data_IF_748750466239
#
_entry.id   IF_748750466239
#
_cell.length_a   1.000
_cell.length_b   1.000
_cell.length_c   1.000
_cell.angle_alpha   90.00
_cell.angle_beta   90.00
_cell.angle_gamma   90.00
#
_symmetry.space_group_name_H-M   'P 1'
#
loop_
_entity.id
_entity.type
_entity.pdbx_description
1 polymer ?
#
# COMPACT_ATOMS: atom_id res chain seq x y z
N UNK A 1 -8.35 36.58 3.77
CA UNK A 1 -9.29 37.92 4.41
C UNK A 1 -9.55 38.74 3.53
N UNK A 2 -10.57 39.23 3.12
CA UNK A 2 -10.67 40.36 2.03
C UNK A 2 -11.37 41.37 2.46
N UNK A 3 -11.80 42.68 1.89
CA UNK A 3 -12.34 43.79 2.24
C UNK A 3 -12.79 44.28 0.46
N UNK A 4 -14.06 45.10 0.68
CA UNK A 4 -14.01 46.13 -0.37
C UNK A 4 -13.18 46.75 -0.97
N UNK A 5 -13.09 46.71 -2.24
CA UNK A 5 -11.60 47.51 -2.78
C UNK A 5 -12.40 48.97 -2.89
N UNK A 6 -11.92 50.06 -2.69
CA UNK A 6 -12.45 51.45 -3.02
C UNK A 6 -11.29 52.14 -3.25
N UNK A 7 -11.93 53.50 -4.65
CA UNK A 7 -10.52 54.26 -5.39
C UNK A 7 -10.26 55.29 -3.96
N UNK A 8 -8.71 55.44 -3.56
CA UNK A 8 -7.98 56.41 -2.79
C UNK A 8 -8.75 55.99 -1.53
N UNK A 9 -8.34 54.43 -0.98
CA UNK A 9 -8.63 53.85 0.21
C UNK A 9 -7.68 53.44 0.50
N UNK A 10 -7.18 53.31 1.74
CA UNK A 10 -5.73 52.81 1.68
C UNK A 10 -5.83 51.85 3.39
N UNK A 11 -5.48 50.29 3.38
CA UNK A 11 -6.09 49.12 4.43
C UNK A 11 -4.57 49.23 5.44
N UNK A 12 -4.67 48.93 6.57
CA UNK A 12 -4.21 48.10 7.12
C UNK A 12 -4.69 46.89 8.31
N UNK A 13 -4.06 45.88 8.13
CA UNK A 13 -4.65 44.91 9.04
C UNK A 13 -4.56 44.58 10.22
N UNK A 14 -4.92 44.13 11.06
CA UNK A 14 -4.26 44.23 12.43
C UNK A 14 -4.74 42.85 12.73
N UNK A 15 -3.59 42.09 13.55
CA UNK A 15 -4.30 40.60 14.31
C UNK A 15 -4.06 41.21 16.13
N UNK A 16 -4.98 40.47 16.94
CA UNK A 16 -5.22 40.61 18.12
C UNK A 16 -5.13 42.46 18.35
N UNK A 17 -5.47 42.69 17.86
CA UNK A 17 -5.23 44.76 18.30
C UNK A 17 -4.13 45.54 17.43
N UNK A 18 -3.22 44.57 17.24
CA UNK A 18 -1.91 44.70 16.57
C UNK A 18 -1.94 45.38 15.51
N UNK A 19 -1.33 46.00 14.75
CA UNK A 19 -0.87 46.00 13.18
C UNK A 19 -0.57 45.00 12.62
N UNK A 20 -0.50 44.33 11.68
CA UNK A 20 0.31 43.75 10.98
C UNK A 20 1.23 44.21 10.01
N UNK A 21 2.50 44.02 9.92
CA UNK A 21 3.34 44.97 9.26
C UNK A 21 3.22 44.54 8.19
N UNK A 22 3.14 45.85 7.15
CA UNK A 22 3.06 45.44 5.54
C UNK A 22 1.76 45.21 5.08
N UNK A 23 1.36 45.03 5.97
CA UNK A 23 -0.49 43.89 5.84
C UNK A 23 -1.40 45.34 4.82
N UNK A 24 -1.09 45.98 4.01
CA UNK A 24 -2.04 47.18 3.50
C UNK A 24 -2.66 46.77 2.08
N UNK A 25 -2.61 46.08 1.87
CA UNK A 25 -3.67 44.74 0.84
C UNK A 25 -4.93 45.09 0.93
N UNK A 26 -5.83 44.87 -0.13
CA UNK A 26 -7.39 44.76 0.11
C UNK A 26 -7.19 43.12 0.36
N UNK A 27 -6.76 42.76 -0.15
CA UNK A 27 -6.37 40.87 0.68
C UNK A 27 -4.98 40.44 1.22
N UNK A 28 -5.62 40.31 2.26
CA UNK A 28 -4.58 39.28 3.15
C UNK A 28 -4.81 38.03 3.45
N UNK A 29 -3.77 37.21 3.23
CA UNK A 29 -3.58 35.75 3.54
C UNK A 29 -2.42 35.55 4.97
N UNK A 30 -3.25 34.50 5.61
CA UNK A 30 -2.56 34.04 7.34
C UNK A 30 -2.85 33.00 7.48
N UNK A 31 -1.86 32.64 8.01
CA UNK A 31 -2.41 30.79 8.59
C UNK A 31 -2.02 30.74 10.10
N UNK A 32 -2.28 32.25 10.45
CA UNK A 32 -1.73 32.20 12.24
C UNK A 32 -3.22 32.60 12.64
N UNK A 33 -3.76 31.75 14.01
CA UNK A 33 -4.69 31.89 15.00
C UNK A 33 -4.99 33.65 15.40
N UNK A 34 -6.12 33.90 15.19
CA UNK A 34 -6.15 35.25 16.02
C UNK A 34 -7.72 35.87 15.37
N UNK A 35 -7.60 36.95 16.21
CA UNK A 35 -8.49 38.01 15.82
C UNK A 35 -8.43 39.24 14.79
N UNK A 36 -8.49 39.04 13.81
CA UNK A 36 -8.55 40.06 12.39
C UNK A 36 -9.19 41.23 12.22
N UNK A 37 -8.84 42.00 12.01
CA UNK A 37 -9.65 43.23 11.53
C UNK A 37 -8.89 44.01 10.22
N UNK A 38 -9.60 44.81 9.54
CA UNK A 38 -8.65 45.80 8.56
C UNK A 38 -9.35 47.13 9.03
N UNK A 39 -8.96 48.38 9.10
CA UNK A 39 -9.02 49.46 9.14
C UNK A 39 -8.86 49.82 7.97
N UNK A 40 -9.63 50.66 7.27
CA UNK A 40 -10.08 51.52 5.90
C UNK A 40 -9.95 53.13 6.06
N UNK A 41 -8.90 54.05 5.50
CA UNK A 41 -8.95 55.10 5.86
C UNK A 41 -8.53 55.71 4.25
N UNK A 42 -9.64 57.32 4.25
CA UNK A 42 -9.81 57.85 3.21
C UNK A 42 -10.00 59.29 3.57
N UNK A 43 -9.23 60.10 2.76
CA UNK A 43 -9.34 61.34 3.19
C UNK A 43 -9.15 61.57 4.56
N UNK A 44 -7.92 61.29 5.14
CA UNK A 44 -8.21 61.17 6.72
C UNK A 44 -9.06 60.46 7.57
N UNK A 45 -9.97 60.17 7.21
CA UNK A 45 -11.12 59.56 7.98
C UNK A 45 -10.79 57.51 7.70
N UNK A 46 -10.98 56.96 9.41
CA UNK A 46 -10.49 55.58 9.24
C UNK A 46 -11.75 55.17 9.81
N UNK A 47 -11.79 53.75 9.16
CA UNK A 47 -13.13 52.96 10.17
C UNK A 47 -12.55 51.53 10.24
N UNK A 48 -12.85 50.52 11.26
CA UNK A 48 -12.32 49.33 11.82
C UNK A 48 -13.42 48.42 11.52
N UNK A 49 -13.07 47.43 10.13
CA UNK A 49 -13.90 46.31 10.15
C UNK A 49 -14.92 45.37 11.61
N UNK A 50 -15.61 44.50 11.45
CA UNK A 50 -16.03 44.04 12.59
C UNK A 50 -14.99 42.46 12.70
N UNK A 51 -14.76 42.33 13.83
CA UNK A 51 -13.89 41.49 14.19
C UNK A 51 -13.82 39.72 13.28
N UNK A 52 -13.24 39.18 12.72
CA UNK A 52 -12.88 37.52 12.48
C UNK A 52 -12.06 37.12 12.99
N UNK A 53 -12.79 36.25 13.96
CA UNK A 53 -11.78 35.08 14.60
C UNK A 53 -11.22 34.34 13.63
N UNK A 54 -10.15 33.57 13.64
CA UNK A 54 -9.18 32.61 12.97
C UNK A 54 -8.85 31.91 14.02
N UNK A 55 -8.88 30.42 13.93
CA UNK A 55 -8.77 29.23 15.03
C UNK A 55 -7.86 28.31 13.93
N UNK A 56 -6.67 28.23 14.55
CA UNK A 56 -6.13 27.04 13.96
C UNK A 56 -6.84 25.25 14.96
N UNK A 57 -7.58 24.50 14.49
CA UNK A 57 -7.54 22.97 14.66
C UNK A 57 -6.63 22.22 14.86
N UNK A 58 -6.02 21.46 15.30
CA UNK A 58 -5.18 20.45 14.95
C UNK A 58 -5.67 19.16 14.69
N UNK A 59 -5.42 19.07 13.96
CA UNK A 59 -5.80 17.24 12.48
C UNK A 59 -5.72 16.29 13.43
N UNK A 60 -6.50 15.35 13.40
CA UNK A 60 -6.58 14.03 14.25
C UNK A 60 -5.25 13.24 14.33
N UNK A 61 -4.88 12.63 14.89
CA UNK A 61 -3.91 11.79 14.88
C UNK A 61 -4.16 10.70 13.86
N UNK A 62 -3.91 10.38 13.08
CA UNK A 62 -3.78 8.92 12.41
C UNK A 62 -2.76 8.22 12.37
N UNK A 63 -3.09 6.92 12.67
CA UNK A 63 -2.38 5.63 12.67
C UNK A 63 -3.19 4.40 12.52
N UNK A 64 -1.99 3.64 11.58
CA UNK A 64 -3.27 1.98 11.23
C UNK A 64 -2.08 0.89 11.74
N UNK A 65 -2.47 0.10 12.50
CA UNK A 65 -2.03 -1.68 12.91
C UNK A 65 -2.54 -2.81 12.14
N UNK A 66 -1.49 -3.24 11.58
CA UNK A 66 -1.55 -4.94 11.61
C UNK A 66 -1.71 -5.74 12.40
N UNK A 67 -3.29 -6.64 12.17
CA UNK A 67 -3.24 -7.94 13.61
C UNK A 67 -3.22 -8.69 12.76
N UNK A 68 -1.57 -9.23 12.50
CA UNK A 68 -0.82 -10.83 12.02
C UNK A 68 -0.03 -10.43 10.95
N UNK A 69 1.05 -11.19 10.41
CA UNK A 69 1.75 -11.00 9.13
C UNK A 69 0.96 -10.11 8.27
N UNK A 70 2.23 -9.59 7.45
CA UNK A 70 1.58 -8.49 6.31
C UNK A 70 1.82 -9.22 4.77
N UNK A 71 3.00 -10.47 5.33
CA UNK A 71 3.29 -11.46 3.93
C UNK A 71 2.16 -12.68 3.54
N UNK A 72 1.22 -11.86 3.09
CA UNK A 72 0.44 -12.76 2.89
C UNK A 72 0.36 -14.10 1.89
N UNK A 73 -0.02 -15.66 2.27
CA UNK A 73 0.27 -16.75 1.35
C UNK A 73 -1.31 -17.06 1.16
N UNK A 74 -1.05 -17.71 -0.30
CA UNK A 74 -2.46 -18.35 -0.79
C UNK A 74 -3.27 -18.10 0.02
N UNK A 75 -4.16 -16.99 -0.44
CA UNK A 75 -5.59 -17.13 0.25
C UNK A 75 -5.86 -16.57 1.66
N UNK A 76 -4.76 -15.92 2.37
CA UNK A 76 -4.62 -15.49 3.54
C UNK A 76 -5.19 -14.02 3.49
N UNK A 77 -5.14 -13.64 4.90
CA UNK A 77 -5.50 -12.50 5.12
C UNK A 77 -5.53 -11.75 6.18
N UNK A 78 -4.94 -10.39 6.09
CA UNK A 78 -4.68 -9.54 7.07
C UNK A 78 -5.99 -8.35 7.26
N UNK A 79 -6.04 -8.07 8.89
CA UNK A 79 -6.88 -6.96 9.57
C UNK A 79 -6.38 -6.22 9.53
N UNK A 80 -6.03 -4.84 8.71
CA UNK A 80 -5.36 -3.79 9.87
C UNK A 80 -6.64 -2.83 10.23
N UNK A 81 -6.38 -2.44 11.27
CA UNK A 81 -7.41 -1.39 12.10
C UNK A 81 -6.97 0.18 12.07
N UNK A 82 -7.42 0.78 11.95
CA UNK A 82 -6.98 2.45 11.75
C UNK A 82 -7.52 2.71 13.80
N UNK A 83 -6.53 3.89 14.02
CA UNK A 83 -7.15 4.01 15.46
C UNK A 83 -8.06 4.59 15.92
N UNK A 84 -8.86 4.99 16.93
CA UNK A 84 -10.18 5.14 17.44
C UNK A 84 -9.72 6.57 17.84
N UNK A 85 -11.16 7.64 16.76
CA UNK A 85 -10.41 8.94 17.20
C UNK A 85 -12.30 9.48 17.53
N UNK A 86 -12.72 10.14 17.89
CA UNK A 86 -14.08 10.72 18.27
C UNK A 86 -14.98 11.12 17.45
N UNK A 87 -15.68 10.88 16.84
CA UNK A 87 -16.49 11.33 15.84
C UNK A 87 -15.83 11.57 14.41
N UNK A 88 -14.71 11.04 14.32
CA UNK A 88 -14.11 10.72 12.80
C UNK A 88 -14.37 9.52 12.14
N UNK A 89 -14.43 9.91 10.90
CA UNK A 89 -15.23 9.39 9.57
C UNK A 89 -13.77 8.66 9.19
N UNK A 90 -13.49 7.30 8.12
CA UNK A 90 -12.67 6.70 8.10
C UNK A 90 -13.06 6.37 6.54
N UNK A 91 -11.80 6.67 5.55
CA UNK A 91 -11.48 6.17 4.32
C UNK A 91 -10.50 5.21 3.90
N UNK A 92 -10.32 4.09 3.66
CA UNK A 92 -9.08 3.55 3.72
C UNK A 92 -8.70 3.80 1.94
N UNK A 93 -7.08 3.56 1.16
CA UNK A 93 -6.78 3.41 0.51
C UNK A 93 -5.44 2.83 0.49
N UNK A 94 -5.67 1.71 -1.17
CA UNK A 94 -4.71 1.38 -1.57
C UNK A 94 -3.46 2.02 -2.51
N UNK A 95 -2.33 1.98 -2.38
CA UNK A 95 -1.36 2.95 -3.27
C UNK A 95 -1.64 4.01 -3.44
N UNK A 96 -2.09 5.02 -2.50
CA UNK A 96 -2.96 6.26 -2.54
C UNK A 96 -4.11 6.70 -3.33
N UNK A 97 -4.95 5.69 -3.31
CA UNK A 97 -6.16 5.67 -4.48
C UNK A 97 -7.00 5.07 -3.44
N UNK A 98 -7.98 6.02 -3.30
CA UNK A 98 -9.35 5.57 -2.37
C UNK A 98 -10.17 4.00 -2.76
N UNK A 99 -10.12 3.11 -1.39
CA UNK A 99 -11.19 1.95 -1.98
C UNK A 99 -12.59 2.32 -1.58
N UNK A 100 -13.22 2.25 -2.67
CA UNK A 100 -14.81 2.54 -2.66
C UNK A 100 -15.07 1.80 -1.44
N UNK A 101 -16.16 2.05 -0.76
CA UNK A 101 -17.42 1.62 0.21
C UNK A 101 -15.85 1.53 1.37
N UNK A 102 -14.60 1.33 1.17
CA UNK A 102 -13.86 0.92 2.84
C UNK A 102 -13.64 2.27 3.63
N UNK A 103 -15.03 2.49 4.17
CA UNK A 103 -15.18 3.54 5.55
C UNK A 103 -15.52 3.02 7.26
N UNK A 104 -15.17 1.79 7.29
CA UNK A 104 -14.99 1.32 8.63
C UNK A 104 -13.66 1.21 8.96
N UNK A 105 -13.77 1.28 10.09
CA UNK A 105 -12.30 1.63 11.19
C UNK A 105 -11.26 0.32 10.70
N UNK A 106 -11.42 -0.87 10.65
CA UNK A 106 -11.03 -1.77 10.06
C UNK A 106 -11.42 -2.09 8.60
N UNK A 107 -10.12 -2.71 7.92
CA UNK A 107 -9.80 -3.71 6.67
C UNK A 107 -9.22 -4.70 6.62
N UNK A 108 -10.31 -5.76 5.68
CA UNK A 108 -9.60 -7.03 5.39
C UNK A 108 -8.72 -6.64 4.30
N UNK A 109 -7.33 -7.50 4.54
CA UNK A 109 -6.59 -7.40 2.83
C UNK A 109 -6.66 -8.87 2.52
N UNK A 110 -6.22 -8.97 1.17
CA UNK A 110 -6.12 -10.30 0.88
C UNK A 110 -4.79 -10.00 -0.49
N UNK A 111 -4.38 -8.68 -0.68
CA UNK A 111 -4.06 -8.11 -2.08
C UNK A 111 -2.41 -7.74 -1.39
N UNK A 112 -1.44 -7.89 -2.55
CA UNK A 112 -0.36 -7.20 -2.63
C UNK A 112 -1.23 -5.15 -2.73
N UNK A 113 0.10 -4.75 -1.81
CA UNK A 113 -0.30 -3.22 -2.01
C UNK A 113 -0.08 -2.23 -0.54
N UNK A 114 0.10 -1.14 -0.67
CA UNK A 114 0.38 0.28 0.17
C UNK A 114 -0.69 0.89 0.40
N UNK A 115 -1.41 0.65 2.04
CA UNK A 115 -2.08 0.60 2.42
C UNK A 115 -2.48 1.84 3.90
N UNK A 116 -3.17 2.82 3.76
CA UNK A 116 -2.88 3.73 4.75
C UNK A 116 -4.49 4.17 5.11
N UNK A 117 -5.13 4.94 6.04
CA UNK A 117 -6.43 5.08 6.37
C UNK A 117 -6.38 6.37 6.32
N UNK A 118 -6.97 7.44 5.59
CA UNK A 118 -7.76 8.83 5.75
C UNK A 118 -8.87 8.71 6.76
N UNK A 119 -8.06 9.90 8.23
CA UNK A 119 -8.67 9.61 9.37
C UNK A 119 -9.65 11.40 9.47
N UNK A 120 -10.87 11.82 9.32
CA UNK A 120 -11.75 12.76 9.56
C UNK A 120 -12.20 13.28 10.19
N UNK A 121 -11.68 14.51 11.10
CA UNK A 121 -12.96 14.94 11.67
C UNK A 121 -13.36 16.62 11.07
N UNK A 122 -12.67 17.81 11.81
CA UNK A 122 -12.62 18.78 11.04
C UNK A 122 -11.82 18.96 10.42
N UNK A 123 -10.55 18.56 10.41
CA UNK A 123 -9.56 18.35 9.58
C UNK A 123 -8.99 16.67 9.26
N UNK A 124 -8.64 16.64 7.93
CA UNK A 124 -8.26 15.34 8.00
C UNK A 124 -6.87 15.04 7.73
N UNK A 125 -6.62 14.02 8.47
CA UNK A 125 -4.99 13.27 8.84
C UNK A 125 -4.75 11.73 7.82
N UNK A 126 -3.75 11.69 7.11
CA UNK A 126 -3.26 10.18 7.01
C UNK A 126 -2.10 9.56 7.61
N UNK A 127 -2.46 8.33 7.85
CA UNK A 127 -1.81 7.22 8.98
C UNK A 127 -0.56 7.16 7.93
N UNK A 128 0.28 6.14 8.93
CA UNK A 128 1.58 5.92 8.60
C UNK A 128 1.14 4.35 7.36
N UNK A 129 2.18 4.20 6.13
CA UNK A 129 2.07 3.02 5.60
C UNK A 129 2.03 2.24 5.78
N UNK A 130 1.07 0.79 5.94
CA UNK A 130 1.39 -0.32 5.93
C UNK A 130 1.84 -1.14 4.19
N UNK A 131 3.10 -2.03 4.26
CA UNK A 131 2.58 -2.78 2.62
C UNK A 131 2.41 -3.62 3.04
N UNK A 132 1.78 -4.33 2.65
CA UNK A 132 1.33 -6.01 2.19
C UNK A 132 1.41 -6.97 1.13
N UNK A 133 2.34 -7.82 1.67
CA UNK A 133 3.06 -8.83 0.13
C UNK A 133 2.10 -10.20 0.06
N UNK A 134 1.75 -10.50 -0.81
CA UNK A 134 0.94 -11.47 -1.10
C UNK A 134 1.26 -12.28 -2.41
N UNK A 135 2.05 -13.86 -1.75
CA UNK A 135 2.27 -14.30 -2.80
C UNK A 135 1.47 -16.00 -3.31
N UNK A 136 1.08 -15.86 -4.28
CA UNK A 136 0.68 -17.49 -4.37
C UNK A 136 1.69 -18.02 -5.27
N UNK A 137 2.01 -19.29 -4.62
CA UNK A 137 2.69 -20.38 -4.86
C UNK A 137 1.97 -21.26 -6.32
N UNK A 138 2.50 -21.16 -7.24
CA UNK A 138 2.05 -21.73 -8.56
C UNK A 138 3.41 -23.18 -8.87
N UNK A 139 3.02 -24.23 -8.58
CA UNK A 139 3.60 -25.35 -9.14
C UNK A 139 3.10 -25.58 -10.20
N UNK A 140 4.45 -26.22 -11.67
CA UNK A 140 3.69 -26.52 -12.52
C UNK A 140 5.18 -27.22 -13.26
N UNK A 141 4.94 -28.25 -13.55
CA UNK A 141 6.11 -29.56 -14.28
C UNK A 141 6.06 -29.56 -15.37
N UNK A 142 6.82 -28.82 -16.60
CA UNK A 142 7.23 -28.91 -17.87
C UNK A 142 8.41 -29.69 -18.68
N UNK A 143 8.00 -30.83 -19.36
CA UNK A 143 6.30 -31.06 -20.36
C UNK A 143 5.72 -32.29 -18.82
N UNK A 144 4.22 -31.51 -19.11
CA UNK A 144 3.35 -31.96 -18.26
C UNK A 144 2.74 -33.65 -18.50
N UNK A 145 2.98 -34.26 -19.44
CA UNK A 145 2.81 -36.00 -20.09
C UNK A 145 4.01 -36.55 -20.06
N UNK A 146 3.40 -37.67 -19.79
CA UNK A 146 4.37 -38.91 -20.08
C UNK A 146 5.28 -38.40 -21.12
N UNK A 147 6.56 -38.85 -20.71
CA UNK A 147 7.55 -38.93 -21.99
C UNK A 147 8.30 -40.19 -22.52
N UNK A 148 8.43 -40.06 -23.62
CA UNK A 148 9.61 -41.75 -24.09
C UNK A 148 10.41 -41.21 -24.91
N UNK A 149 11.40 -41.62 -24.19
CA UNK A 149 13.13 -41.24 -25.07
C UNK A 149 13.88 -42.69 -25.08
N UNK A 150 14.63 -42.60 -25.53
CA UNK A 150 15.82 -43.54 -26.58
C UNK A 150 16.87 -43.90 -25.10
N UNK A 151 17.33 -44.91 -24.43
CA UNK A 151 18.48 -44.86 -24.11
C UNK A 151 19.60 -43.69 -24.60
N UNK A 152 19.87 -43.67 -23.36
CA UNK A 152 20.92 -42.55 -23.63
C UNK A 152 20.64 -40.96 -24.16
N UNK A 153 19.30 -40.95 -23.68
CA UNK A 153 18.83 -39.28 -24.08
C UNK A 153 18.07 -38.86 -22.60
N UNK A 154 17.68 -37.75 -22.85
CA UNK A 154 17.38 -37.49 -21.43
C UNK A 154 15.73 -36.99 -21.67
N UNK A 155 14.84 -36.08 -20.94
CA UNK A 155 14.11 -35.19 -20.54
C UNK A 155 14.23 -34.22 -19.95
N UNK A 156 14.28 -32.84 -20.57
CA UNK A 156 14.66 -31.83 -19.43
C UNK A 156 12.88 -30.93 -19.15
N UNK A 157 12.99 -31.21 -17.69
CA UNK A 157 12.20 -30.94 -17.03
C UNK A 157 12.62 -29.43 -16.48
N UNK A 158 11.38 -28.27 -16.61
CA UNK A 158 11.68 -27.60 -16.08
C UNK A 158 10.38 -26.66 -14.77
N UNK A 159 10.10 -26.21 -14.06
CA UNK A 159 9.24 -25.45 -13.16
C UNK A 159 9.34 -24.09 -13.37
N UNK A 160 8.46 -23.52 -12.58
CA UNK A 160 8.22 -21.58 -12.50
C UNK A 160 9.33 -20.99 -11.68
N UNK A 161 10.25 -20.46 -12.00
CA UNK A 161 11.73 -19.50 -11.37
C UNK A 161 10.93 -18.24 -11.10
N UNK A 162 10.62 -18.53 -9.65
CA UNK A 162 10.26 -17.42 -8.67
C UNK A 162 11.33 -17.01 -7.73
N UNK A 163 11.44 -15.72 -7.27
CA UNK A 163 12.60 -15.09 -5.98
C UNK A 163 12.26 -15.60 -4.91
N UNK A 164 12.95 -16.49 -4.27
CA UNK A 164 12.66 -16.90 -2.85
C UNK A 164 12.31 -18.50 -2.69
N UNK A 165 12.00 -18.95 -4.20
CA UNK A 165 11.96 -20.59 -4.30
C UNK A 165 13.09 -21.65 -3.95
N UNK A 166 13.32 -22.50 -2.64
CA UNK A 166 13.84 -23.52 -3.28
C UNK A 166 13.62 -24.98 -3.92
N UNK A 167 13.69 -25.55 -4.85
CA UNK A 167 13.36 -26.51 -5.71
C UNK A 167 14.12 -27.75 -5.16
N UNK A 168 13.45 -28.49 -5.37
CA UNK A 168 13.69 -30.32 -4.95
C UNK A 168 12.61 -31.16 -5.67
N UNK A 169 14.00 -32.01 -6.82
CA UNK A 169 13.66 -32.80 -7.71
C UNK A 169 13.43 -33.96 -6.96
N UNK A 170 12.39 -34.94 -7.85
CA UNK A 170 12.27 -35.99 -7.03
C UNK A 170 11.56 -37.18 -8.01
N UNK A 171 12.39 -38.45 -7.52
CA UNK A 171 11.95 -39.64 -8.56
C UNK A 171 11.45 -40.84 -7.60
N UNK A 172 10.10 -41.17 -8.19
CA UNK A 172 9.16 -42.45 -7.67
C UNK A 172 9.25 -42.14 -5.83
N UNK A 173 9.02 -40.43 -5.78
CA UNK A 173 9.07 -39.98 -4.54
C UNK A 173 9.95 -39.92 -3.52
N UNK A 174 10.84 -40.26 -4.03
CA UNK A 174 12.45 -40.08 -3.10
C UNK A 174 12.82 -38.96 -3.59
N UNK A 175 13.76 -37.72 -3.01
CA UNK A 175 14.53 -37.04 -3.50
C UNK A 175 15.83 -37.16 -3.82
N UNK A 176 16.00 -36.74 -5.11
CA UNK A 176 16.97 -36.42 -6.16
C UNK A 176 18.28 -35.75 -5.56
N UNK A 177 19.57 -36.56 -4.71
CA UNK A 177 20.14 -35.66 -4.12
C UNK A 177 20.85 -34.58 -5.21
N UNK A 178 21.04 -33.44 -4.81
CA UNK A 178 21.57 -32.02 -5.67
C UNK A 178 20.79 -31.64 -6.75
N UNK A 179 19.81 -32.28 -6.66
CA UNK A 179 18.72 -31.81 -7.75
C UNK A 179 17.50 -30.18 -7.25
N UNK A 180 18.34 -29.40 -7.19
CA UNK A 180 18.04 -28.02 -6.65
C UNK A 180 17.45 -27.10 -7.10
N UNK A 181 18.27 -27.23 -8.91
CA UNK A 181 17.46 -26.18 -9.37
C UNK A 181 16.12 -26.05 -10.42
N UNK A 182 15.69 -24.81 -10.65
CA UNK A 182 14.13 -24.68 -11.41
C UNK A 182 14.13 -25.92 -12.47
N UNK A 183 15.57 -27.12 -12.86
CA UNK A 183 15.43 -27.49 -14.19
C UNK A 183 15.95 -29.19 -13.40
N UNK A 184 15.38 -30.11 -14.26
CA UNK A 184 16.54 -31.41 -14.09
C UNK A 184 16.32 -32.02 -15.38
N UNK A 185 17.38 -32.78 -15.55
CA UNK A 185 17.40 -33.41 -16.98
C UNK A 185 17.38 -35.03 -16.25
N UNK A 186 15.85 -35.42 -16.49
CA UNK A 186 16.01 -36.90 -16.51
C UNK A 186 16.11 -38.18 -17.51
N UNK A 187 17.09 -38.72 -17.36
CA UNK A 187 17.63 -40.16 -18.20
C UNK A 187 17.31 -41.19 -17.54
N UNK A 188 16.93 -41.33 -16.89
CA UNK A 188 15.93 -42.85 -16.40
C UNK A 188 14.58 -42.31 -16.12
N UNK A 189 14.44 -44.11 -16.04
CA UNK A 189 12.92 -44.20 -15.76
C UNK A 189 12.16 -44.15 -14.50
N UNK A 190 11.61 -43.17 -14.23
CA UNK A 190 10.56 -43.40 -13.45
C UNK A 190 9.65 -42.18 -13.39
N UNK A 191 8.85 -41.76 -12.32
CA UNK A 191 7.69 -41.01 -12.03
C UNK A 191 8.46 -39.93 -11.52
N UNK A 192 8.66 -38.60 -12.09
CA UNK A 192 8.77 -37.33 -11.79
C UNK A 192 8.12 -36.36 -10.71
N UNK A 193 8.65 -35.77 -9.80
CA UNK A 193 7.97 -34.44 -9.60
C UNK A 193 9.38 -33.66 -8.84
N UNK A 194 8.45 -31.78 -8.68
CA UNK A 194 9.36 -31.41 -8.07
C UNK A 194 8.74 -30.35 -6.73
N UNK A 195 9.09 -30.87 -6.02
CA UNK A 195 8.83 -29.98 -4.80
C UNK A 195 9.80 -28.40 -4.71
N UNK A 196 8.72 -27.53 -4.32
CA UNK A 196 9.10 -25.95 -3.95
C UNK A 196 8.92 -25.69 -2.91
N UNK A 197 9.71 -24.65 -2.18
CA UNK A 197 9.47 -24.34 -0.99
C UNK A 197 9.90 -22.87 -0.69
N UNK A 198 9.34 -22.01 -0.31
CA UNK A 198 9.62 -20.86 0.08
C UNK A 198 8.52 -19.96 1.64
N UNK A 199 8.60 -19.19 1.78
CA UNK A 199 8.19 -18.19 2.45
C UNK A 199 6.48 -18.84 3.22
N UNK A 200 5.95 -19.06 2.08
CA UNK A 200 4.99 -19.50 1.87
C UNK A 200 4.16 -21.04 2.35
N UNK A 201 5.50 -22.06 2.77
CA UNK A 201 5.29 -23.26 2.77
C UNK A 201 6.12 -24.13 2.15
N UNK A 202 5.56 -25.13 1.61
CA UNK A 202 5.84 -26.41 0.79
C UNK A 202 4.82 -27.32 -0.06
N UNK A 203 5.11 -27.14 -1.54
CA UNK A 203 4.12 -28.12 -2.45
C UNK A 203 5.18 -29.05 -3.42
N UNK A 204 4.41 -29.97 -3.70
CA UNK A 204 4.64 -30.59 -4.65
C UNK A 204 3.75 -30.72 -6.12
N UNK A 205 4.62 -30.87 -7.02
CA UNK A 205 4.02 -30.70 -8.47
C UNK A 205 3.12 -31.64 -8.62
N UNK A 206 2.36 -31.91 -9.45
CA UNK A 206 1.80 -32.98 -10.26
C UNK A 206 3.14 -33.93 -10.68
N UNK A 207 3.07 -35.20 -10.88
CA UNK A 207 3.97 -36.62 -11.50
C UNK A 207 4.27 -36.03 -12.64
N UNK A 208 5.29 -36.48 -13.57
CA UNK A 208 5.45 -36.73 -15.11
C UNK A 208 6.15 -38.04 -14.88
N UNK A 209 5.11 -39.07 -15.58
CA UNK A 209 6.67 -39.99 -16.09
C UNK A 209 7.29 -40.60 -17.18
N UNK A 210 8.66 -40.88 -17.32
CA UNK A 210 9.68 -41.01 -18.18
C UNK A 210 9.66 -42.41 -18.63
N UNK A 211 9.65 -43.41 -19.35
CA UNK A 211 9.99 -44.05 -20.36
C UNK A 211 11.33 -44.14 -21.14
N UNK A 212 12.15 -44.86 -20.49
CA UNK A 212 13.68 -44.40 -21.37
C UNK A 212 13.00 -46.63 -21.86
N UNK A 213 13.44 -46.68 -22.88
CA UNK A 213 13.53 -47.46 -24.31
C UNK A 213 14.56 -48.14 -24.82
N UNK A 214 14.86 -49.32 -24.98
CA UNK A 214 16.23 -49.54 -25.80
C UNK A 214 16.53 -49.14 -26.34
N UNK A 215 17.50 -48.88 -27.56
CA UNK A 215 17.79 -48.29 -28.58
C UNK A 215 17.46 -49.20 -30.00
#
# INVERSE_FOLDING_TARGET
LSTNNFPGVTYQWERNGSAVNGATAQLYSTSLAGTYRVTQTANGCSKKSPAISIKIVAGPSAAITANGSVNLCNGQTVILNANTVSGATYQWLADGVNIAGETNQSLIVSTSGNYQCRITTTCAALSNVITVTASSMQISISPSNTQTVCQGSSVLFSTSNEPGNNYQWNVDGNAIPGAVSDSYSANVSGVYSVTITNGCGSQTSQSVTVNVVPG
#
